data_IF_288470390586
#
_entry.id   IF_288470390586
#
_cell.length_a   1.000
_cell.length_b   1.000
_cell.length_c   1.000
_cell.angle_alpha   90.00
_cell.angle_beta   90.00
_cell.angle_gamma   90.00
#
_symmetry.space_group_name_H-M   'P 1'
#
loop_
_entity.id
_entity.type
_entity.pdbx_description
1 polymer ?
#
# COMPACT_ATOMS: atom_id res chain seq x y z
N UNK A 1 -9.66 -11.20 -1.10
CA UNK A 1 -8.54 -11.14 -2.14
C UNK A 1 -7.56 -12.45 -2.44
N UNK A 2 -7.32 -12.99 -3.31
CA UNK A 2 -6.23 -14.39 -3.15
C UNK A 2 -5.24 -13.67 -2.98
N UNK A 3 -4.30 -12.81 -3.06
CA UNK A 3 -3.20 -11.64 -2.73
C UNK A 3 -3.42 -10.33 -1.79
N UNK A 4 -4.10 -10.34 -0.51
CA UNK A 4 -4.19 -9.61 0.07
C UNK A 4 -2.97 -8.56 0.29
N UNK A 5 -3.54 -7.17 -0.34
CA UNK A 5 -2.14 -6.21 0.15
C UNK A 5 -1.38 -5.52 1.86
N UNK A 6 -2.99 -5.71 2.39
CA UNK A 6 -2.76 -5.88 3.80
C UNK A 6 -3.02 -7.04 4.65
N UNK A 7 -1.51 -7.84 4.82
CA UNK A 7 -1.25 -9.35 5.45
C UNK A 7 -0.68 -8.82 7.24
N UNK A 8 -0.70 -10.04 7.14
CA UNK A 8 0.36 -10.53 8.81
C UNK A 8 1.80 -9.62 8.60
N UNK A 9 2.52 -9.58 7.35
CA UNK A 9 3.82 -9.07 7.31
C UNK A 9 3.81 -7.52 6.99
N UNK A 10 2.68 -6.63 7.38
CA UNK A 10 2.40 -5.67 6.98
C UNK A 10 2.46 -4.72 8.79
N UNK A 11 2.27 -5.77 10.04
CA UNK A 11 2.93 -5.59 11.33
C UNK A 11 4.31 -5.05 11.39
N UNK A 12 4.95 -5.88 10.27
CA UNK A 12 6.39 -5.53 10.56
C UNK A 12 7.08 -4.11 10.06
N UNK A 13 6.23 -3.46 9.51
CA UNK A 13 6.78 -1.98 8.79
C UNK A 13 7.25 -1.18 10.22
N UNK A 14 6.15 -1.20 11.08
CA UNK A 14 6.02 -0.53 12.05
C UNK A 14 7.11 -0.35 13.69
N UNK A 15 7.84 -1.91 13.28
CA UNK A 15 9.55 -2.24 13.30
C UNK A 15 10.37 -1.42 13.09
N UNK A 16 10.29 -0.54 11.96
CA UNK A 16 11.50 0.26 11.40
C UNK A 16 12.90 -0.01 11.83
N UNK A 17 13.01 -1.49 11.08
CA UNK A 17 14.65 -1.97 11.04
C UNK A 17 14.53 -2.07 8.95
N UNK A 18 15.45 -2.94 9.08
CA UNK A 18 15.95 -3.75 7.64
C UNK A 18 14.57 -4.77 7.71
N UNK A 19 13.69 -5.36 8.23
CA UNK A 19 12.62 -5.98 7.84
C UNK A 19 11.84 -5.32 7.44
N UNK A 20 11.63 -3.82 8.37
CA UNK A 20 10.74 -3.41 7.91
C UNK A 20 11.06 -2.36 6.34
N UNK A 21 11.92 -2.22 6.28
CA UNK A 21 12.61 -1.92 4.45
C UNK A 21 11.98 -2.81 3.65
N UNK A 22 12.87 -4.02 3.70
CA UNK A 22 12.04 -5.37 2.99
C UNK A 22 10.93 -5.35 2.47
N UNK A 23 9.32 -5.21 3.80
CA UNK A 23 8.64 -5.58 3.57
C UNK A 23 7.75 -4.21 3.04
N UNK A 24 8.72 -3.08 3.26
CA UNK A 24 8.11 -1.58 2.31
C UNK A 24 8.25 -1.69 1.04
N UNK A 25 9.22 -2.31 0.29
CA UNK A 25 9.86 -2.66 -0.61
C UNK A 25 8.69 -3.21 -1.50
N UNK A 26 8.19 -4.94 -1.07
CA UNK A 26 7.69 -5.82 -1.44
C UNK A 26 6.04 -5.39 -1.51
N UNK A 27 5.33 -4.27 -0.03
CA UNK A 27 4.33 -3.41 -0.61
C UNK A 27 3.80 -2.46 -1.46
N UNK A 28 5.06 -1.90 -1.54
CA UNK A 28 5.14 -0.90 -2.86
C UNK A 28 4.93 -1.36 -4.36
N UNK A 29 5.53 -2.39 -4.70
CA UNK A 29 4.95 -3.41 -5.56
C UNK A 29 4.16 -4.00 -5.82
N UNK A 30 3.64 -4.83 -4.52
CA UNK A 30 1.92 -5.85 -4.42
C UNK A 30 1.29 -4.43 -5.13
N UNK A 31 1.65 -3.11 -4.44
CA UNK A 31 0.54 -2.25 -4.85
C UNK A 31 0.37 -1.41 -6.08
N UNK A 32 1.69 -1.03 -6.84
CA UNK A 32 1.46 -1.29 -8.25
C UNK A 32 1.14 -2.03 -9.07
N UNK A 33 1.25 -3.40 -8.90
CA UNK A 33 0.82 -4.42 -9.56
C UNK A 33 -0.76 -4.79 -9.57
N UNK A 34 -1.49 -4.40 -8.28
CA UNK A 34 -2.54 -4.91 -8.17
C UNK A 34 -3.67 -3.34 -8.84
N UNK A 35 -2.62 -1.77 -8.91
CA UNK A 35 -3.23 -0.97 -9.47
C UNK A 35 -3.40 -0.87 -10.98
N UNK A 36 -1.80 -1.55 -11.29
CA UNK A 36 -1.96 -2.14 -13.12
C UNK A 36 -3.14 -3.15 -13.57
N UNK A 37 -3.67 -3.84 -12.63
CA UNK A 37 -3.84 -4.92 -12.69
C UNK A 37 -5.48 -4.65 -13.12
N UNK A 38 -6.14 -3.71 -12.18
CA UNK A 38 -7.37 -2.77 -11.71
C UNK A 38 -7.54 -2.17 -13.25
N UNK A 39 -6.15 -1.36 -13.59
CA UNK A 39 -6.19 -0.34 -14.58
C UNK A 39 -6.52 -0.54 -15.59
N UNK A 40 -5.99 -2.32 -16.22
CA UNK A 40 -6.43 -2.84 -17.72
C UNK A 40 -7.68 -3.16 -17.64
N UNK A 41 -8.08 -3.87 -16.33
CA UNK A 41 -9.68 -4.61 -16.74
C UNK A 41 -10.65 -3.86 -16.35
N UNK A 42 -10.49 -2.30 -15.91
CA UNK A 42 -11.57 -1.59 -15.14
C UNK A 42 -11.13 0.15 -15.51
N UNK A 43 -10.36 0.24 -16.43
CA UNK A 43 -9.55 1.35 -16.60
C UNK A 43 -9.04 2.40 -15.60
N UNK A 44 -8.31 3.23 -15.95
CA UNK A 44 -7.48 4.13 -15.16
C UNK A 44 -8.83 5.05 -13.82
N UNK A 45 -9.73 4.92 -14.06
CA UNK A 45 -10.92 5.98 -12.88
C UNK A 45 -11.34 4.73 -12.12
N UNK A 46 -11.15 3.38 -12.26
CA UNK A 46 -11.14 2.51 -11.18
C UNK A 46 -10.27 2.43 -10.56
N UNK A 47 -9.52 1.92 -11.46
CA UNK A 47 -7.60 1.73 -10.35
C UNK A 47 -8.10 3.02 -9.44
N UNK A 48 -7.96 4.39 -9.78
CA UNK A 48 -7.89 5.10 -9.02
C UNK A 48 -8.74 5.31 -7.98
N UNK A 49 -10.17 5.07 -7.69
CA UNK A 49 -11.12 5.05 -6.81
C UNK A 49 -11.54 3.49 -5.62
N UNK A 50 -10.53 2.70 -6.30
CA UNK A 50 -10.61 1.98 -5.56
C UNK A 50 -8.94 1.53 -4.79
N UNK A 51 -7.75 2.38 -5.30
CA UNK A 51 -6.30 2.07 -5.09
C UNK A 51 -6.10 3.54 -4.14
N UNK A 52 -6.98 4.42 -3.99
CA UNK A 52 -6.92 5.67 -3.50
C UNK A 52 -6.17 6.58 -4.09
N UNK A 53 -6.48 7.08 -5.53
CA UNK A 53 -5.08 7.45 -6.65
C UNK A 53 -3.93 7.08 -5.95
N UNK A 54 -3.26 5.58 -5.96
CA UNK A 54 -2.07 5.05 -5.40
C UNK A 54 -1.66 5.67 -3.93
N UNK A 55 -2.58 7.07 -3.25
CA UNK A 55 -1.91 7.28 -1.94
C UNK A 55 -1.14 6.23 -0.94
N UNK A 56 -1.71 4.91 -0.79
CA UNK A 56 -1.57 3.63 -0.65
C UNK A 56 0.15 3.55 -0.56
N UNK A 57 0.33 3.56 -1.61
CA UNK A 57 2.15 3.08 -2.45
C UNK A 57 3.04 4.52 -2.25
N UNK A 58 2.55 6.11 -2.13
CA UNK A 58 2.91 6.90 -1.71
C UNK A 58 3.33 6.82 -0.23
N UNK A 59 2.16 6.50 0.45
CA UNK A 59 2.30 6.65 1.92
C UNK A 59 3.88 5.65 2.52
N UNK A 60 3.78 4.76 2.19
CA UNK A 60 4.51 3.66 2.05
C UNK A 60 5.97 3.76 1.60
N UNK A 61 6.10 4.55 0.28
CA UNK A 61 7.50 5.13 -0.06
C UNK A 61 7.56 6.35 0.88
N UNK A 62 7.24 7.23 1.40
CA UNK A 62 7.56 8.16 2.41
C UNK A 62 7.66 7.37 3.63
N UNK A 63 8.00 6.42 3.89
CA UNK A 63 8.06 5.52 5.24
C UNK A 63 9.47 5.25 4.88
N UNK A 64 9.46 4.09 3.87
CA UNK A 64 10.70 3.95 3.12
C UNK A 64 11.96 4.59 3.17
N UNK A 65 11.75 5.69 2.60
CA UNK A 65 12.73 7.29 2.51
C UNK A 65 12.95 7.28 3.90
N UNK A 66 12.14 7.19 4.69
CA UNK A 66 12.35 7.89 6.60
C UNK A 66 13.54 6.69 6.66
N UNK A 67 13.62 5.70 6.62
CA UNK A 67 14.34 4.53 6.89
C UNK A 67 15.63 4.40 6.42
N UNK A 68 15.75 4.95 5.33
CA UNK A 68 16.98 5.35 4.31
C UNK A 68 17.45 6.61 4.28
N UNK A 69 17.07 7.38 5.70
CA UNK A 69 17.64 8.01 6.49
C UNK A 69 17.39 9.52 5.62
N UNK A 70 16.66 9.60 4.99
CA UNK A 70 16.00 11.08 4.81
C UNK A 70 15.70 11.93 5.74
N UNK A 71 16.20 13.12 5.38
CA UNK A 71 15.92 14.25 6.79
C UNK A 71 14.41 15.28 5.94
N UNK A 72 13.86 14.71 5.34
CA UNK A 72 12.42 15.28 4.66
C UNK A 72 11.27 14.57 5.60
N UNK A 73 11.32 13.65 5.85
CA UNK A 73 10.46 13.07 6.74
C UNK A 73 11.10 12.71 8.16
N UNK A 74 9.92 13.24 8.90
CA UNK A 74 9.89 12.91 10.75
C UNK A 74 9.69 11.66 10.57
N UNK A 75 10.22 11.02 12.09
CA UNK A 75 9.41 10.26 12.60
C UNK A 75 7.73 10.50 12.86
N UNK A 76 7.55 11.38 13.25
CA UNK A 76 5.94 11.52 13.36
C UNK A 76 5.05 11.37 12.18
N UNK A 77 5.57 11.94 10.57
CA UNK A 77 5.65 12.03 9.73
C UNK A 77 5.46 10.41 9.28
N UNK A 78 6.38 9.71 9.55
CA UNK A 78 6.67 8.45 9.84
C UNK A 78 4.99 7.44 9.95
N UNK A 79 4.58 7.78 10.93
CA UNK A 79 3.36 7.34 12.03
C UNK A 79 2.36 7.45 11.18
N UNK A 80 2.15 8.78 10.63
CA UNK A 80 1.44 9.62 9.82
C UNK A 80 1.10 8.77 8.49
N UNK A 81 1.84 8.71 7.58
CA UNK A 81 1.98 7.74 6.67
C UNK A 81 1.90 6.34 6.70
N UNK A 82 2.42 5.43 7.69
CA UNK A 82 2.07 4.58 7.94
C UNK A 82 0.70 4.37 8.36
N UNK A 83 0.13 5.01 9.20
CA UNK A 83 -1.43 4.89 9.66
C UNK A 83 -2.48 5.11 9.02
N UNK A 84 -2.26 5.87 7.99
CA UNK A 84 -2.96 5.99 6.72
C UNK A 84 -3.01 4.98 5.57
N UNK A 85 -1.68 5.00 5.36
CA UNK A 85 -1.39 3.32 4.42
C UNK A 85 -2.26 1.97 4.64
N UNK A 86 -2.22 1.90 6.30
CA UNK A 86 -2.76 0.75 7.10
C UNK A 86 -4.38 0.95 6.85
N UNK A 87 -5.05 2.12 7.01
CA UNK A 87 -6.23 2.13 7.02
C UNK A 87 -6.90 2.24 5.50
N UNK A 88 -6.11 2.82 4.81
CA UNK A 88 -6.22 3.11 3.03
C UNK A 88 -6.20 1.24 2.57
N UNK A 89 -5.09 0.95 2.44
CA UNK A 89 -5.70 -0.24 2.70
C UNK A 89 -5.95 -1.40 3.08
N UNK A 90 -6.49 -1.56 3.91
CA UNK A 90 -7.87 -2.48 4.48
C UNK A 90 -9.11 -1.87 3.33
N UNK A 91 -9.15 -0.56 3.48
CA UNK A 91 -10.57 -0.07 2.67
C UNK A 91 -10.85 -0.64 0.69
N UNK A 92 -9.19 -0.61 0.57
CA UNK A 92 -9.22 -0.87 -1.10
C UNK A 92 -9.32 -2.32 -1.19
N UNK A 93 -9.20 -2.82 -0.21
CA UNK A 93 -9.19 -4.47 -0.12
C UNK A 93 -10.68 -4.61 0.25
N UNK A 94 -11.48 -4.56 0.16
CA UNK A 94 -13.00 -5.05 1.21
C UNK A 94 -13.76 -3.84 -0.17
N UNK A 95 -13.29 -3.11 -1.06
CA UNK A 95 -13.46 -3.01 -2.14
C UNK A 95 -13.61 -3.39 -3.49
N UNK A 96 -12.22 -4.25 -3.67
CA UNK A 96 -11.79 -5.16 -4.06
C UNK A 96 -12.63 -6.27 -4.31
N UNK A 97 -12.89 -7.06 -3.19
CA UNK A 97 -13.35 -8.38 -3.15
C UNK A 97 -14.98 -7.78 -2.82
N UNK A 98 -15.58 -6.92 -2.65
CA UNK A 98 -17.12 -7.13 -3.00
C UNK A 98 -17.21 -6.39 -4.23
N UNK A 99 -16.16 -5.71 -5.71
CA UNK A 99 -16.57 -4.91 -6.49
C UNK A 99 -15.98 -5.40 -7.65
N UNK A 100 -15.06 -5.86 -7.56
CA UNK A 100 -13.95 -6.99 -8.34
C UNK A 100 -13.29 -8.36 -7.73
N UNK A 101 -14.05 -9.08 -7.48
CA UNK A 101 -13.84 -10.17 -7.27
C UNK A 101 -13.72 -11.23 -8.43
N UNK A 102 -13.89 -11.22 -9.38
CA UNK A 102 -13.89 -11.64 -10.82
C UNK A 102 -12.58 -11.74 -11.09
N UNK A 103 -12.02 -10.79 -10.48
CA UNK A 103 -10.23 -9.81 -10.84
C UNK A 103 -9.41 -11.44 -10.48
N UNK A 104 -9.78 -11.81 -9.48
CA UNK A 104 -9.43 -13.23 -8.27
C UNK A 104 -8.07 -12.36 -8.25
N UNK A 105 -7.82 -11.53 -7.19
CA UNK A 105 -6.76 -10.46 -6.88
C UNK A 105 -6.31 -10.57 -5.41
#
# INVERSE_FOLDING_TARGET
MKRPLYDHIWTKIIERNSLAEGVLEQKIKEHEEIFTAIERAEGKDAARNVMDDGLIGHCLARCLEHLNGSGSVTEKDYYVFYGYASKAAKESEKIIDKELSHLSL
#
